data_IF_073339887040
#
_entry.id   IF_073339887040
#
_cell.length_a   1.000
_cell.length_b   1.000
_cell.length_c   1.000
_cell.angle_alpha   90.00
_cell.angle_beta   90.00
_cell.angle_gamma   90.00
#
_symmetry.space_group_name_H-M   'P 1'
#
loop_
_entity.id
_entity.type
_entity.pdbx_description
1 polymer ?
#
# COMPACT_ATOMS: atom_id res chain seq x y z
N UNK A 1 8.59 16.51 -10.10
CA UNK A 1 7.66 15.35 -9.91
C UNK A 1 6.48 15.74 -8.99
N UNK A 2 5.23 15.40 -9.54
CA UNK A 2 4.37 14.83 -9.04
C UNK A 2 4.40 14.28 -7.51
N UNK A 3 4.04 14.82 -6.56
CA UNK A 3 4.04 14.11 -5.01
C UNK A 3 2.61 13.33 -5.53
N UNK A 4 2.95 12.18 -4.83
CA UNK A 4 2.02 11.47 -4.54
C UNK A 4 1.01 11.90 -3.24
N UNK A 5 -0.12 12.02 -3.67
CA UNK A 5 -0.75 12.18 -2.28
C UNK A 5 -1.53 10.84 -1.31
N UNK A 6 -1.29 11.76 -0.17
CA UNK A 6 -1.05 11.22 1.07
C UNK A 6 -1.97 11.34 2.11
N UNK A 7 -2.20 10.56 3.15
CA UNK A 7 -2.88 11.09 4.27
C UNK A 7 -2.48 9.83 5.54
N UNK A 8 -2.59 10.40 6.94
CA UNK A 8 -2.61 9.42 7.73
C UNK A 8 -3.24 9.94 8.69
N UNK A 9 -3.60 9.29 9.98
CA UNK A 9 -4.84 9.38 10.96
C UNK A 9 -4.60 8.52 12.49
N UNK A 10 -2.97 8.04 12.64
CA UNK A 10 -2.30 6.93 13.57
C UNK A 10 -2.94 5.62 13.32
N UNK A 11 -4.35 5.56 12.83
CA UNK A 11 -4.08 4.06 12.32
C UNK A 11 -4.19 3.84 11.37
N UNK A 12 -4.44 4.85 10.06
CA UNK A 12 -4.29 4.34 8.44
C UNK A 12 -3.72 5.05 7.76
N UNK A 13 -2.62 4.43 6.93
CA UNK A 13 -2.39 5.61 5.93
C UNK A 13 -2.81 5.07 4.53
N UNK A 14 -2.69 6.48 4.17
CA UNK A 14 -3.65 5.89 2.53
C UNK A 14 -2.86 6.88 1.56
N UNK A 15 -2.65 6.61 0.35
CA UNK A 15 -2.22 6.72 -0.44
C UNK A 15 -2.38 6.39 -2.07
N UNK A 16 -2.64 7.42 -2.80
CA UNK A 16 -3.40 8.16 -4.32
C UNK A 16 -2.17 8.21 -5.18
N UNK A 17 -1.95 6.77 -5.83
CA UNK A 17 -0.90 7.75 -6.83
C UNK A 17 -1.31 7.23 -8.12
N UNK A 18 -0.90 8.23 -9.12
CA UNK A 18 -1.54 8.62 -10.18
C UNK A 18 -0.31 8.40 -11.28
N UNK A 19 -1.02 8.25 -13.05
CA UNK A 19 -0.49 8.30 -13.73
C UNK A 19 1.17 6.86 -13.72
N UNK A 20 1.98 6.63 -13.98
CA UNK A 20 2.63 5.97 -13.69
C UNK A 20 3.68 5.59 -12.82
N UNK A 21 3.58 4.23 -11.82
CA UNK A 21 3.87 3.59 -10.82
C UNK A 21 5.44 3.44 -11.28
N UNK A 22 6.76 4.79 -10.83
CA UNK A 22 7.73 4.02 -11.03
C UNK A 22 8.37 3.54 -9.82
N UNK A 23 9.66 3.11 -9.63
CA UNK A 23 10.08 2.49 -8.43
C UNK A 23 10.08 3.29 -7.39
N UNK A 24 10.47 4.88 -7.86
CA UNK A 24 10.82 6.27 -7.15
C UNK A 24 9.73 6.29 -6.37
N UNK A 25 8.19 6.29 -7.32
CA UNK A 25 7.11 6.15 -6.69
C UNK A 25 6.67 5.58 -5.73
N UNK A 26 7.48 4.33 -5.50
CA UNK A 26 7.16 3.02 -4.72
C UNK A 26 8.10 3.52 -3.23
N UNK A 27 8.86 3.66 -3.55
CA UNK A 27 10.29 3.77 -2.61
C UNK A 27 9.72 5.22 -1.67
N UNK A 28 8.96 6.67 -2.49
CA UNK A 28 8.34 7.21 -1.79
C UNK A 28 7.31 7.02 -0.66
N UNK A 29 6.41 6.17 -1.04
CA UNK A 29 5.68 5.56 -0.33
C UNK A 29 6.22 4.50 0.79
N UNK A 30 6.88 4.12 0.98
CA UNK A 30 7.40 2.88 1.61
C UNK A 30 8.75 4.03 2.51
N UNK A 31 9.31 4.57 2.24
CA UNK A 31 10.01 5.65 3.36
C UNK A 31 8.71 6.73 3.79
N UNK A 32 7.78 6.97 3.79
CA UNK A 32 6.80 7.74 4.05
C UNK A 32 6.28 7.19 5.19
N UNK A 33 5.64 5.65 5.19
CA UNK A 33 5.57 4.48 6.01
C UNK A 33 6.25 4.67 6.88
N UNK A 34 7.54 4.24 6.68
CA UNK A 34 8.72 4.11 7.54
C UNK A 34 8.98 5.07 8.51
N UNK A 35 9.02 6.15 7.73
CA UNK A 35 9.23 7.59 8.71
C UNK A 35 7.94 7.32 9.69
N UNK A 36 6.43 7.34 9.15
CA UNK A 36 5.70 7.29 10.10
C UNK A 36 5.58 6.03 11.30
N UNK A 37 5.98 5.55 11.06
CA UNK A 37 5.75 3.89 12.36
C UNK A 37 6.72 4.05 13.10
N UNK A 38 8.04 4.87 12.20
CA UNK A 38 8.98 5.15 13.80
C UNK A 38 8.30 6.45 14.55
N UNK A 39 7.98 7.27 13.91
CA UNK A 39 7.27 8.72 14.55
C UNK A 39 6.34 7.97 15.62
N UNK A 40 5.33 6.98 15.31
CA UNK A 40 4.16 6.36 15.56
C UNK A 40 4.05 5.57 16.87
N UNK A 41 5.90 4.51 16.75
CA UNK A 41 6.25 3.95 17.48
C UNK A 41 5.53 2.51 17.64
N UNK A 42 4.75 2.79 16.11
CA UNK A 42 3.74 0.97 15.73
C UNK A 42 3.37 0.97 14.28
N UNK A 43 3.37 0.04 14.17
CA UNK A 43 2.55 0.07 12.20
C UNK A 43 1.21 0.27 12.36
N UNK A 44 0.68 0.25 11.01
CA UNK A 44 -0.60 0.65 10.99
C UNK A 44 -1.46 -0.07 9.76
N UNK A 45 -2.40 0.08 9.61
CA UNK A 45 -2.94 -0.47 8.15
C UNK A 45 -3.06 0.66 6.67
N UNK A 46 -2.91 0.29 5.67
CA UNK A 46 -2.74 0.41 4.43
C UNK A 46 -4.06 0.44 3.35
N UNK A 47 -4.50 1.89 2.59
CA UNK A 47 -5.00 1.74 1.98
C UNK A 47 -3.89 2.46 0.39
N UNK A 48 -4.17 1.70 -0.83
CA UNK A 48 -3.41 2.05 -1.59
C UNK A 48 -4.21 2.40 -2.87
N UNK A 49 -5.03 3.35 -3.23
CA UNK A 49 -5.64 3.70 -4.64
C UNK A 49 -4.79 3.89 -5.75
N UNK A 50 -4.78 2.42 -7.13
CA UNK A 50 -4.31 2.34 -7.95
C UNK A 50 -5.25 2.59 -8.96
N UNK A 51 -6.58 3.45 -8.51
CA UNK A 51 -7.41 3.33 -9.55
C UNK A 51 -7.12 4.32 -10.92
N UNK A 52 -6.12 5.50 -10.47
CA UNK A 52 -5.67 6.81 -11.36
C UNK A 52 -4.13 6.11 -12.08
N UNK A 53 -3.86 4.87 -11.67
CA UNK A 53 -2.52 4.72 -12.48
C UNK A 53 -2.75 3.97 -13.47
N UNK A 54 -1.66 4.38 -14.64
CA UNK A 54 -1.78 4.27 -16.19
C UNK A 54 -0.96 3.58 -16.67
N UNK A 55 0.05 3.18 -15.37
CA UNK A 55 1.42 2.39 -16.55
C UNK A 55 2.36 1.75 -15.01
N UNK A 56 2.55 0.66 -14.80
CA UNK A 56 3.47 0.41 -13.65
C UNK A 56 4.59 0.11 -14.64
N UNK A 57 6.24 0.61 -14.04
CA UNK A 57 7.31 0.67 -14.78
C UNK A 57 8.15 0.08 -13.93
N UNK A 58 8.08 -0.05 -12.69
CA UNK A 58 8.76 -0.96 -11.53
C UNK A 58 8.48 -2.48 -11.81
N UNK A 59 9.56 -2.90 -12.27
CA UNK A 59 9.64 -4.90 -12.57
C UNK A 59 9.42 -5.52 -11.23
N UNK A 60 9.15 -6.87 -10.71
CA UNK A 60 9.25 -7.46 -10.22
C UNK A 60 10.84 -7.38 -9.78
N UNK A 61 11.74 -7.45 -10.36
CA UNK A 61 13.02 -7.72 -9.82
C UNK A 61 13.62 -6.11 -9.45
N UNK A 62 13.40 -5.48 -9.76
CA UNK A 62 12.97 -3.95 -9.14
C UNK A 62 12.51 -3.99 -7.98
N UNK A 63 11.53 -4.27 -7.58
CA UNK A 63 10.45 -4.26 -6.42
C UNK A 63 10.90 -5.39 -5.71
N UNK A 64 11.66 -6.49 -5.81
CA UNK A 64 12.36 -7.36 -5.02
C UNK A 64 13.25 -6.97 -3.62
N UNK A 65 14.07 -6.80 -3.24
CA UNK A 65 15.11 -6.15 -2.58
C UNK A 65 14.34 -4.78 -1.43
N UNK A 66 13.28 -4.32 -2.21
CA UNK A 66 12.51 -3.34 -1.14
C UNK A 66 11.97 -3.94 -0.57
N UNK A 67 10.82 -4.76 -1.41
CA UNK A 67 9.82 -5.38 -0.57
C UNK A 67 10.29 -6.72 0.63
N UNK A 68 11.41 -7.34 0.10
CA UNK A 68 12.19 -8.25 1.14
C UNK A 68 12.63 -7.63 2.21
N UNK A 69 13.41 -6.13 2.39
CA UNK A 69 13.34 -5.28 3.11
C UNK A 69 12.79 -5.01 3.87
N UNK A 70 11.21 -4.81 3.44
CA UNK A 70 10.30 -4.42 4.38
C UNK A 70 9.48 -5.66 4.63
N UNK A 71 9.40 -6.72 4.16
CA UNK A 71 9.10 -8.00 5.12
C UNK A 71 9.87 -7.90 6.36
N UNK A 72 11.19 -7.99 6.17
CA UNK A 72 12.08 -8.27 7.43
C UNK A 72 11.85 -7.20 8.42
N UNK A 73 11.49 -6.18 8.23
CA UNK A 73 11.36 -4.61 8.97
C UNK A 73 10.05 -5.34 10.11
N UNK A 74 8.79 -5.51 9.38
CA UNK A 74 7.61 -6.11 9.76
C UNK A 74 7.83 -7.44 10.79
N UNK A 75 8.02 -8.38 10.57
CA UNK A 75 8.38 -9.79 10.44
C UNK A 75 9.06 -9.81 11.89
N UNK A 76 9.98 -8.27 12.18
CA UNK A 76 10.49 -8.72 13.62
C UNK A 76 9.83 -8.00 14.75
N UNK A 77 8.36 -7.48 14.41
CA UNK A 77 7.75 -6.90 14.87
C UNK A 77 6.52 -7.79 15.70
N UNK A 78 6.93 -8.30 17.51
CA UNK A 78 5.57 -9.26 17.63
C UNK A 78 4.33 -8.90 17.68
N UNK A 79 3.39 -9.54 17.77
CA UNK A 79 2.28 -9.36 17.56
C UNK A 79 1.43 -8.44 16.81
N UNK A 80 2.30 -8.18 15.55
CA UNK A 80 1.69 -7.10 14.58
C UNK A 80 0.84 -7.35 12.88
N UNK A 81 0.18 -7.48 13.15
CA UNK A 81 -1.17 -7.91 11.99
C UNK A 81 -1.20 -6.43 11.12
N UNK A 82 -0.60 -6.62 9.57
CA UNK A 82 -0.83 -5.07 9.35
C UNK A 82 -1.87 -5.51 7.81
N UNK A 83 -2.71 -4.68 7.62
CA UNK A 83 -3.68 -4.88 6.52
C UNK A 83 -3.70 -3.75 5.88
N UNK A 84 -3.42 -4.30 4.28
CA UNK A 84 -3.23 -3.61 3.01
C UNK A 84 -4.32 -3.55 2.17
N UNK A 85 -4.96 -2.55 2.27
CA UNK A 85 -5.93 -2.77 0.95
C UNK A 85 -5.71 -2.24 -0.36
N UNK A 86 -5.46 -2.69 -1.31
CA UNK A 86 -5.26 -2.16 -3.01
C UNK A 86 -6.39 -2.05 -3.41
N UNK A 87 -6.87 -0.68 -4.18
CA UNK A 87 -7.70 -0.49 -5.06
C UNK A 87 -7.44 -0.28 -6.14
N UNK A 88 -8.03 -1.20 -6.77
CA UNK A 88 -7.95 -1.39 -8.76
C UNK A 88 -9.21 -1.52 -9.25
N UNK A 89 -9.59 -0.27 -10.06
CA UNK A 89 -10.75 -0.18 -10.63
C UNK A 89 -11.08 -0.72 -12.15
N UNK A 90 -9.64 -1.17 -12.38
CA UNK A 90 -9.58 -1.70 -13.68
C UNK A 90 -8.74 -3.27 -13.89
N UNK A 91 -8.63 -4.16 -14.96
CA UNK A 91 -8.21 -5.23 -15.33
C UNK A 91 -6.52 -5.41 -14.84
N UNK A 92 -5.62 -3.90 -15.75
CA UNK A 92 -4.60 -3.94 -16.12
C UNK A 92 -3.70 -3.59 -14.35
N UNK A 93 -4.55 -2.84 -13.43
CA UNK A 93 -3.97 -2.16 -12.32
C UNK A 93 -4.46 -3.73 -11.13
N UNK A 94 -5.33 -4.57 -11.22
CA UNK A 94 -5.60 -5.46 -10.98
C UNK A 94 -4.76 -6.66 -10.91
N UNK A 95 -4.44 -6.54 -12.06
CA UNK A 95 -3.37 -7.68 -12.25
C UNK A 95 -1.93 -7.64 -11.92
N UNK A 96 -1.54 -6.55 -12.06
CA UNK A 96 -0.17 -5.76 -10.71
C UNK A 96 -0.67 -5.43 -9.66
N UNK A 97 -1.71 -5.09 -8.52
CA UNK A 97 -1.89 -5.46 -7.77
C UNK A 97 -1.89 -6.77 -7.28
N UNK A 98 -1.98 -7.96 -7.70
CA UNK A 98 -1.42 -9.06 -7.37
C UNK A 98 -0.69 -9.52 -7.32
N UNK A 99 0.40 -9.20 -7.87
CA UNK A 99 1.76 -9.23 -8.33
C UNK A 99 2.40 -8.79 -7.25
N UNK A 100 1.77 -7.55 -6.93
CA UNK A 100 2.36 -7.33 -5.82
C UNK A 100 1.87 -7.44 -4.28
N UNK A 101 0.86 -8.12 -4.26
CA UNK A 101 0.12 -8.46 -3.14
C UNK A 101 0.96 -9.89 -3.08
N UNK A 102 1.44 -11.15 -4.10
CA UNK A 102 1.95 -12.38 -3.84
C UNK A 102 3.70 -11.45 -3.34
N UNK A 103 4.10 -10.59 -3.57
CA UNK A 103 5.10 -10.19 -3.21
C UNK A 103 5.21 -10.17 -1.76
N UNK A 104 4.17 -9.05 -1.53
CA UNK A 104 4.36 -8.79 0.16
C UNK A 104 3.55 -9.41 0.96
N UNK A 105 2.77 -10.96 0.47
CA UNK A 105 2.44 -11.46 1.28
C UNK A 105 3.03 -12.36 2.58
N UNK A 106 3.35 -11.85 3.54
CA UNK A 106 4.03 -12.82 4.66
C UNK A 106 3.55 -12.96 6.30
N UNK A 107 3.43 -13.69 6.79
CA UNK A 107 3.18 -13.55 8.38
C UNK A 107 3.58 -12.34 9.09
N UNK A 108 2.08 -12.09 9.46
CA UNK A 108 2.25 -10.73 9.95
C UNK A 108 1.53 -9.33 9.09
N UNK A 109 1.61 -9.55 7.18
CA UNK A 109 1.20 -8.80 6.54
C UNK A 109 0.10 -9.41 5.60
N UNK A 110 -1.13 -9.08 5.76
CA UNK A 110 -1.74 -9.38 5.17
C UNK A 110 -2.68 -8.02 3.43
N UNK A 111 -1.92 -9.09 2.48
CA UNK A 111 -2.56 -7.64 1.51
C UNK A 111 -3.80 -8.36 0.77
N UNK A 112 -4.68 -7.68 0.25
CA UNK A 112 -5.91 -8.10 -0.17
C UNK A 112 -6.20 -6.87 -1.63
N UNK A 113 -6.17 -6.90 -2.82
CA UNK A 113 -6.77 -6.11 -3.67
C UNK A 113 -8.60 -6.31 -3.80
N UNK A 114 -8.98 -5.22 -4.14
CA UNK A 114 -10.60 -4.77 -3.94
C UNK A 114 -10.71 -4.12 -5.41
N UNK A 115 -11.72 -4.63 -6.22
CA UNK A 115 -12.67 -3.62 -7.08
C UNK A 115 -13.48 -3.03 -6.90
N UNK A 116 -14.19 -2.50 -5.33
CA UNK A 116 -14.93 -1.55 -5.38
C UNK A 116 -14.10 -0.85 -3.87
N UNK A 117 -14.64 0.18 -3.32
CA UNK A 117 -13.75 0.88 -2.46
C UNK A 117 -14.61 0.73 -1.56
N UNK A 118 -15.89 0.40 -1.65
CA UNK A 118 -16.58 0.18 -0.30
C UNK A 118 -15.98 -1.26 0.36
N UNK A 119 -15.91 -1.95 -0.18
CA UNK A 119 -15.15 -3.79 0.26
C UNK A 119 -14.00 -3.47 0.39
N UNK A 120 -12.92 -2.70 0.43
CA UNK A 120 -11.77 -2.13 0.86
C UNK A 120 -12.12 -1.75 2.30
N UNK A 121 -12.86 -0.59 2.42
CA UNK A 121 -13.04 0.21 3.81
C UNK A 121 -13.56 -1.11 4.84
N UNK A 122 -14.72 -2.00 4.60
CA UNK A 122 -15.34 -2.96 4.91
C UNK A 122 -14.06 -3.61 5.79
N UNK A 123 -13.60 -4.37 4.83
CA UNK A 123 -12.42 -5.02 5.20
C UNK A 123 -10.96 -4.09 6.41
N UNK A 124 -10.83 -3.20 6.09
CA UNK A 124 -9.94 -2.24 7.26
C UNK A 124 -10.60 -1.29 8.38
N UNK A 125 -11.94 -1.92 8.62
CA UNK A 125 -13.06 -1.98 9.39
C UNK A 125 -12.94 -0.11 9.64
N UNK A 126 -12.98 0.34 8.67
CA UNK A 126 -12.85 2.07 8.34
C UNK A 126 -13.50 2.70 7.58
N UNK A 127 -14.55 3.74 7.98
CA UNK A 127 -15.22 4.56 7.10
C UNK A 127 -15.25 5.28 5.23
N UNK A 128 -15.85 4.81 4.42
CA UNK A 128 -15.11 5.10 3.15
C UNK A 128 -14.84 6.35 2.76
N UNK A 129 -15.45 7.26 3.96
CA UNK A 129 -14.84 9.01 4.09
C UNK A 129 -12.98 8.58 3.87
N UNK A 130 -12.62 7.98 4.96
CA UNK A 130 -11.58 7.76 5.22
C UNK A 130 -10.49 7.60 4.36
N UNK A 131 -10.91 6.88 3.24
CA UNK A 131 -10.15 6.10 2.28
C UNK A 131 -10.26 7.15 0.97
N UNK A 132 -11.26 7.69 0.66
CA UNK A 132 -11.60 8.79 -0.31
C UNK A 132 -10.46 9.37 -0.72
N UNK A 133 -9.98 10.06 -1.70
CA UNK A 133 -9.22 10.72 -2.20
C UNK A 133 -9.20 11.72 -1.88
N UNK A 134 -8.06 13.17 -1.47
CA UNK A 134 -8.05 14.90 -0.90
C UNK A 134 -8.50 14.90 -2.57
#
# INVERSE_FOLDING_TARGET
MELVPQSFNNTLYCAWPRGELTLEKIIFIITSISTLEKSSGRPFDRFIDLSRVTAITATEESMAPVTERRKDEIVRLPEVHVRIALFASNPVNYSLARIYERMMSSPGVLVMVFSRREDAAHWLEVSPEQISPP
#
